data_IF_018609589110
#
_entry.id   IF_018609589110
#
_cell.length_a   1.000
_cell.length_b   1.000
_cell.length_c   1.000
_cell.angle_alpha   90.00
_cell.angle_beta   90.00
_cell.angle_gamma   90.00
#
_symmetry.space_group_name_H-M   'P 1'
#
loop_
_entity.id
_entity.type
_entity.pdbx_description
1 polymer ?
#
# COMPACT_ATOMS: atom_id res chain seq x y z
N UNK A 1 5.41 -61.30 -19.20
CA UNK A 1 5.36 -59.75 -20.13
C UNK A 1 5.01 -58.73 -18.85
N UNK A 2 6.18 -58.22 -18.30
CA UNK A 2 6.00 -57.15 -17.37
C UNK A 2 4.69 -55.68 -17.36
N UNK A 3 3.89 -55.20 -16.91
CA UNK A 3 3.05 -54.36 -16.99
C UNK A 3 3.35 -53.36 -15.55
N UNK A 4 4.70 -52.62 -16.16
CA UNK A 4 4.73 -51.26 -15.22
C UNK A 4 4.06 -50.18 -15.59
N UNK A 5 2.70 -49.98 -15.06
CA UNK A 5 1.96 -48.96 -14.92
C UNK A 5 2.51 -48.05 -14.74
N UNK A 6 3.59 -46.60 -14.94
CA UNK A 6 3.32 -45.42 -15.24
C UNK A 6 2.29 -44.51 -14.65
N UNK A 7 1.90 -44.30 -13.62
CA UNK A 7 0.88 -43.27 -13.75
C UNK A 7 2.00 -41.80 -13.80
N UNK A 8 1.42 -41.71 -15.14
CA UNK A 8 1.73 -40.55 -15.24
C UNK A 8 0.92 -38.95 -14.16
N UNK A 9 0.93 -38.77 -13.07
CA UNK A 9 0.49 -37.69 -12.55
C UNK A 9 0.90 -36.35 -12.97
N UNK A 10 -0.04 -35.89 -14.05
CA UNK A 10 -0.38 -34.36 -14.76
C UNK A 10 -0.50 -33.58 -13.69
N UNK A 11 0.59 -33.28 -13.18
CA UNK A 11 0.61 -31.78 -12.66
C UNK A 11 0.57 -30.84 -13.44
N UNK A 12 -0.95 -30.47 -13.04
CA UNK A 12 -1.33 -28.97 -13.33
C UNK A 12 -0.68 -28.26 -12.95
N UNK A 13 0.24 -27.57 -13.04
CA UNK A 13 0.76 -26.04 -13.28
C UNK A 13 -0.20 -25.68 -13.20
N UNK A 14 -1.24 -24.99 -12.58
CA UNK A 14 -2.03 -23.87 -12.51
C UNK A 14 -1.02 -22.68 -12.70
N UNK A 15 -0.49 -22.04 -13.65
CA UNK A 15 0.49 -21.05 -13.59
C UNK A 15 -0.97 -20.09 -13.63
N UNK A 16 -0.69 -19.31 -12.10
CA UNK A 16 -1.31 -18.40 -11.69
C UNK A 16 -1.22 -17.20 -12.80
N UNK A 17 -2.25 -16.99 -13.34
CA UNK A 17 -2.56 -15.73 -14.62
C UNK A 17 -3.28 -14.91 -13.75
N UNK A 18 -2.58 -14.49 -12.77
CA UNK A 18 -2.28 -12.88 -12.72
C UNK A 18 -2.56 -12.06 -13.70
N UNK A 19 -3.21 -11.71 -14.15
CA UNK A 19 -3.27 -11.05 -15.08
C UNK A 19 -2.48 -9.59 -14.56
N UNK A 20 -1.31 -8.82 -15.19
CA UNK A 20 -0.80 -7.74 -14.61
C UNK A 20 -1.91 -7.06 -15.16
N UNK A 21 -2.79 -6.73 -14.97
CA UNK A 21 -3.70 -5.46 -15.24
C UNK A 21 -3.44 -4.43 -14.95
N UNK A 22 -1.64 -4.03 -14.78
CA UNK A 22 -1.23 -2.52 -13.78
C UNK A 22 -0.61 -2.03 -14.66
N UNK A 23 -0.45 -2.27 -15.70
CA UNK A 23 0.81 -1.58 -16.81
C UNK A 23 0.11 -0.72 -18.25
N UNK A 24 -1.17 -0.48 -18.10
CA UNK A 24 -1.99 0.36 -19.31
C UNK A 24 -1.65 1.61 -19.19
N UNK A 25 -0.97 2.03 -20.04
CA UNK A 25 -0.67 3.44 -20.18
C UNK A 25 -1.63 4.28 -20.57
N UNK A 26 -2.81 4.09 -20.78
CA UNK A 26 -4.16 4.98 -20.73
C UNK A 26 -3.79 6.05 -20.15
N UNK A 27 -4.35 7.41 -21.03
CA UNK A 27 -3.95 8.74 -20.55
C UNK A 27 -6.05 8.96 -19.58
N UNK A 28 -6.57 8.34 -19.78
CA UNK A 28 -7.67 8.40 -19.33
C UNK A 28 -7.71 7.59 -17.88
N UNK A 29 -6.78 6.12 -17.69
CA UNK A 29 -6.73 5.72 -16.75
C UNK A 29 -5.98 6.06 -15.43
N UNK A 30 -4.70 6.66 -15.66
CA UNK A 30 -3.89 7.29 -15.34
C UNK A 30 -4.48 8.61 -14.42
N UNK A 31 -5.33 10.01 -15.47
CA UNK A 31 -6.42 10.27 -14.92
C UNK A 31 -7.33 9.91 -13.71
N UNK A 32 -7.83 9.22 -13.77
CA UNK A 32 -8.98 8.45 -12.95
C UNK A 32 -7.95 7.92 -11.77
N UNK A 33 -6.66 7.25 -12.00
CA UNK A 33 -5.73 7.29 -10.70
C UNK A 33 -4.70 8.36 -9.95
N UNK A 34 -4.49 9.45 -10.68
CA UNK A 34 -4.40 10.43 -10.32
C UNK A 34 -5.16 11.23 -9.18
N UNK A 35 -6.79 10.95 -9.44
CA UNK A 35 -8.21 11.79 -9.11
C UNK A 35 -8.35 11.09 -7.65
N UNK A 36 -8.24 9.50 -7.83
CA UNK A 36 -8.62 8.71 -7.10
C UNK A 36 -7.65 8.40 -5.60
N UNK A 37 -5.95 8.49 -6.03
CA UNK A 37 -5.37 8.49 -5.12
C UNK A 37 -4.42 10.06 -4.91
N UNK A 38 -5.34 11.50 -5.29
CA UNK A 38 -4.85 12.57 -5.00
C UNK A 38 -4.80 13.23 -3.27
N UNK A 39 -5.46 12.19 -2.95
CA UNK A 39 -5.57 12.54 -0.95
C UNK A 39 -4.77 11.69 -0.28
N UNK A 40 -4.04 10.77 -1.41
CA UNK A 40 -2.72 10.02 -0.46
C UNK A 40 -1.89 10.56 -0.73
N UNK A 41 -1.06 10.58 0.67
CA UNK A 41 0.39 11.78 0.97
C UNK A 41 1.53 11.15 -0.03
N UNK A 42 1.57 10.63 -1.09
CA UNK A 42 3.08 10.08 -1.30
C UNK A 42 3.59 11.38 -2.05
N UNK A 43 3.01 12.22 -2.77
CA UNK A 43 3.56 13.62 -3.19
C UNK A 43 3.84 15.16 -2.33
N UNK A 44 3.04 14.60 -1.40
CA UNK A 44 3.07 15.86 -0.35
C UNK A 44 2.71 15.15 1.06
N UNK A 45 4.30 14.38 1.13
CA UNK A 45 4.62 14.70 2.74
C UNK A 45 3.44 14.85 3.91
N UNK A 46 3.24 13.91 4.34
CA UNK A 46 2.10 14.42 5.83
C UNK A 46 2.50 15.87 6.31
N UNK A 47 1.83 16.93 6.18
CA UNK A 47 2.47 17.95 6.82
C UNK A 47 2.42 17.87 8.24
N UNK A 48 2.23 16.46 8.83
CA UNK A 48 1.69 16.45 10.01
C UNK A 48 3.05 15.53 10.64
N UNK A 49 3.00 14.95 9.68
CA UNK A 49 4.72 14.14 10.01
C UNK A 49 6.09 14.85 10.02
N UNK A 50 6.27 15.64 8.99
CA UNK A 50 6.81 16.45 8.80
C UNK A 50 7.04 17.23 10.26
N UNK A 51 6.30 17.81 10.25
CA UNK A 51 6.03 18.80 11.34
C UNK A 51 7.03 17.74 12.77
N UNK A 52 6.00 17.16 12.91
CA UNK A 52 6.18 16.31 14.16
C UNK A 52 7.70 15.81 13.85
N UNK A 53 8.23 15.54 13.18
CA UNK A 53 9.87 15.11 13.25
C UNK A 53 10.54 16.30 12.90
N UNK A 54 10.24 17.12 12.96
CA UNK A 54 11.01 18.85 12.69
C UNK A 54 10.71 18.90 14.29
N UNK A 55 9.83 18.99 14.66
CA UNK A 55 9.75 19.04 16.66
C UNK A 55 11.03 18.04 17.32
N UNK A 56 10.65 16.60 16.91
CA UNK A 56 11.47 16.16 17.36
C UNK A 56 13.38 16.37 17.35
N UNK A 57 13.73 16.71 15.84
CA UNK A 57 14.74 16.71 15.67
C UNK A 57 15.22 18.32 16.28
N UNK A 58 14.16 19.02 16.65
CA UNK A 58 15.08 20.47 17.41
C UNK A 58 14.77 19.85 19.11
N UNK A 59 14.11 19.27 19.53
CA UNK A 59 14.08 18.41 21.02
C UNK A 59 15.57 17.91 21.42
N UNK A 60 15.69 16.55 20.62
CA UNK A 60 17.24 16.20 20.21
C UNK A 60 18.50 17.32 19.96
N UNK A 61 18.48 18.21 19.45
CA UNK A 61 19.45 19.25 19.39
C UNK A 61 19.61 19.94 20.71
N UNK A 62 18.62 20.35 21.64
CA UNK A 62 18.76 21.04 22.81
C UNK A 62 19.18 20.03 23.64
N UNK A 63 19.02 18.56 23.50
CA UNK A 63 20.16 17.59 24.81
C UNK A 63 21.66 17.70 24.59
N UNK A 64 22.33 18.40 23.39
CA UNK A 64 23.22 18.71 22.95
C UNK A 64 24.21 18.89 24.41
N UNK A 65 25.46 18.26 24.60
CA UNK A 65 25.69 18.89 26.06
C UNK A 65 25.35 18.69 27.23
N UNK A 66 24.25 17.71 27.38
CA UNK A 66 23.73 17.23 28.60
C UNK A 66 23.14 16.48 28.50
N UNK A 67 23.68 15.39 27.76
CA UNK A 67 23.86 13.88 27.31
C UNK A 67 25.37 13.28 26.72
N UNK A 68 25.69 12.49 27.18
CA UNK A 68 26.72 11.83 26.37
C UNK A 68 26.35 11.83 24.53
N UNK A 69 27.62 12.16 24.36
CA UNK A 69 27.61 12.02 22.37
C UNK A 69 27.40 10.73 21.93
N UNK A 70 27.45 9.96 22.77
CA UNK A 70 27.10 8.61 22.36
C UNK A 70 25.69 8.49 22.17
N UNK A 71 24.80 8.98 23.62
CA UNK A 71 23.48 9.01 23.16
C UNK A 71 22.65 10.20 22.78
N UNK A 72 23.83 11.07 22.57
CA UNK A 72 23.03 11.91 21.39
C UNK A 72 23.03 11.73 19.92
N UNK A 73 23.96 10.69 19.58
CA UNK A 73 24.27 10.21 18.16
C UNK A 73 22.78 8.85 17.79
N UNK A 74 22.67 8.18 19.44
CA UNK A 74 22.08 6.98 18.95
C UNK A 74 20.31 7.49 18.89
N UNK A 75 19.98 8.73 19.71
CA UNK A 75 18.62 9.56 19.49
C UNK A 75 18.70 9.89 18.10
N UNK A 76 19.57 10.64 17.15
CA UNK A 76 19.30 11.18 15.82
C UNK A 76 19.44 9.51 15.31
N UNK A 77 20.24 8.34 15.20
CA UNK A 77 19.91 7.29 14.46
C UNK A 77 18.55 7.28 14.67
N UNK A 78 18.14 6.93 16.18
CA UNK A 78 16.94 6.23 16.24
C UNK A 78 15.80 7.22 15.49
N UNK A 79 15.65 8.56 15.57
CA UNK A 79 14.90 9.60 14.36
C UNK A 79 15.08 9.66 12.89
N UNK A 80 16.41 9.37 12.43
CA UNK A 80 16.26 8.66 10.98
C UNK A 80 15.45 7.24 10.65
N UNK A 81 15.75 6.32 11.65
CA UNK A 81 15.56 5.15 10.97
C UNK A 81 13.72 5.48 10.82
N UNK A 82 12.83 6.19 12.03
CA UNK A 82 11.75 6.54 12.04
C UNK A 82 11.97 7.23 11.07
N UNK A 83 11.93 7.98 10.45
CA UNK A 83 11.59 8.87 9.34
C UNK A 83 11.50 8.20 8.42
N UNK A 84 12.66 7.40 8.10
CA UNK A 84 12.68 6.44 6.95
C UNK A 84 11.94 5.25 6.82
N UNK A 85 11.42 4.62 8.27
CA UNK A 85 10.04 3.84 8.05
C UNK A 85 8.57 4.24 7.56
N UNK A 86 8.22 5.77 8.07
CA UNK A 86 7.67 6.44 8.22
C UNK A 86 7.22 6.68 6.23
N UNK A 87 8.70 6.87 5.68
CA UNK A 87 8.04 7.53 4.19
C UNK A 87 8.10 6.25 3.34
N UNK A 88 8.93 4.92 4.07
CA UNK A 88 8.55 3.52 3.28
C UNK A 88 6.89 3.33 3.14
N UNK A 89 6.60 3.16 4.30
CA UNK A 89 5.21 3.02 4.49
C UNK A 89 3.88 4.12 3.80
N UNK A 90 4.32 5.20 3.88
CA UNK A 90 3.68 6.57 3.34
C UNK A 90 3.38 5.47 1.53
N UNK A 91 4.96 5.47 1.13
CA UNK A 91 5.06 4.95 -0.19
C UNK A 91 4.39 3.83 -0.52
N UNK A 92 4.30 3.14 -0.22
CA UNK A 92 3.51 1.45 0.01
C UNK A 92 2.11 1.98 0.09
N UNK A 93 1.55 2.60 1.00
CA UNK A 93 0.05 2.87 1.08
C UNK A 93 -0.11 3.53 -0.53
N UNK A 94 0.29 4.37 -0.95
CA UNK A 94 0.69 5.54 -2.08
C UNK A 94 0.25 4.25 -3.35
N UNK A 95 1.54 3.43 -3.57
CA UNK A 95 1.47 2.13 -4.56
C UNK A 95 0.54 1.61 -4.29
N UNK A 96 0.26 0.91 -3.25
CA UNK A 96 -1.19 0.02 -3.33
C UNK A 96 -3.08 0.70 -3.73
N UNK A 97 -2.51 2.06 -3.55
CA UNK A 97 -4.03 2.75 -3.93
C UNK A 97 -3.53 3.07 -5.46
N UNK A 98 -2.85 3.17 -5.85
CA UNK A 98 -2.45 3.19 -7.60
C UNK A 98 -2.64 1.73 -8.12
N UNK A 99 -2.43 0.64 -7.43
CA UNK A 99 -2.94 -0.59 -8.12
C UNK A 99 -3.91 -0.76 -8.20
N UNK A 100 -4.70 -1.09 -6.80
CA UNK A 100 -6.42 -0.45 -6.91
C UNK A 100 -7.10 0.33 -7.51
N UNK A 101 -7.03 1.71 -7.93
CA UNK A 101 -7.25 2.56 -8.92
C UNK A 101 -7.14 1.93 -10.45
N UNK A 102 -6.21 1.64 -10.86
CA UNK A 102 -5.77 0.85 -12.19
C UNK A 102 -6.56 -0.39 -12.48
N UNK A 103 -7.16 -1.03 -11.24
CA UNK A 103 -7.81 -2.40 -11.20
C UNK A 103 -8.96 -2.21 -11.11
N UNK A 104 -9.95 -1.82 -10.40
CA UNK A 104 -10.91 -0.49 -10.94
C UNK A 104 -11.77 -0.36 -11.84
N UNK A 105 -10.69 0.60 -12.41
CA UNK A 105 -10.81 1.54 -13.69
C UNK A 105 -10.99 0.40 -15.23
N UNK A 106 -10.25 -0.51 -14.87
CA UNK A 106 -10.38 -1.78 -16.20
C UNK A 106 -11.82 -2.64 -15.63
N UNK A 107 -11.65 -2.66 -14.38
CA UNK A 107 -13.37 -3.39 -14.39
C UNK A 107 -14.81 -2.52 -14.18
N UNK A 108 -14.56 -1.27 -14.33
CA UNK A 108 -15.44 -0.52 -14.82
C UNK A 108 -15.39 -0.79 -16.25
N UNK A 109 -14.23 -0.39 -17.07
CA UNK A 109 -14.36 -0.66 -18.52
C UNK A 109 -15.27 -1.94 -18.84
N UNK A 110 -14.56 -2.88 -18.54
CA UNK A 110 -15.10 -4.20 -18.95
C UNK A 110 -16.66 -4.30 -17.90
N UNK A 111 -17.11 -3.90 -17.29
CA UNK A 111 -18.46 -3.97 -16.59
C UNK A 111 -19.03 -2.80 -17.64
N UNK A 112 -18.84 -1.78 -17.89
CA UNK A 112 -19.35 -1.44 -18.95
C UNK A 112 -19.57 -1.54 -20.30
N UNK A 113 -18.51 -2.28 -20.81
CA UNK A 113 -18.86 -3.41 -22.30
C UNK A 113 -19.67 -4.30 -22.55
N UNK A 114 -19.69 -5.33 -21.28
CA UNK A 114 -20.88 -6.40 -20.98
C UNK A 114 -21.52 -5.72 -21.26
N UNK A 115 -22.57 -4.74 -20.19
CA UNK A 115 -23.62 -4.23 -20.25
C UNK A 115 -24.03 -3.69 -21.91
N UNK A 116 -23.01 -3.17 -22.68
CA UNK A 116 -23.24 -2.60 -23.81
C UNK A 116 -23.46 -3.55 -25.21
N UNK A 117 -22.92 -5.16 -25.11
CA UNK A 117 -22.87 -6.14 -25.96
C UNK A 117 -24.02 -7.30 -25.20
N UNK A 118 -24.82 -7.33 -24.38
CA UNK A 118 -25.86 -7.99 -23.88
C UNK A 118 -27.33 -7.02 -23.92
N UNK A 119 -27.67 -7.60 -24.61
CA UNK A 119 -29.33 -7.58 -24.99
C UNK A 119 -29.88 -8.84 -24.20
N UNK A 120 -29.34 -9.91 -23.88
CA UNK A 120 -30.13 -11.00 -23.47
C UNK A 120 -29.57 -11.18 -22.17
N UNK A 121 -30.19 -11.43 -20.94
CA UNK A 121 -29.93 -11.28 -19.70
C UNK A 121 -28.74 -12.79 -18.67
N UNK A 122 -27.54 -12.47 -19.26
CA UNK A 122 -26.34 -13.39 -18.70
C UNK A 122 -26.16 -12.56 -17.37
N UNK A 123 -25.33 -13.25 -16.47
CA UNK A 123 -25.34 -12.74 -15.42
C UNK A 123 -23.96 -12.61 -15.52
N UNK A 124 -23.31 -11.35 -15.08
CA UNK A 124 -21.80 -10.95 -15.03
C UNK A 124 -21.08 -12.40 -14.18
N UNK A 125 -20.07 -12.49 -14.90
CA UNK A 125 -19.06 -13.83 -14.35
C UNK A 125 -18.48 -13.19 -12.92
N UNK A 126 -18.91 -14.04 -11.92
CA UNK A 126 -18.43 -13.81 -10.51
C UNK A 126 -17.00 -13.17 -10.33
N UNK A 127 -15.98 -13.79 -11.12
CA UNK A 127 -14.53 -14.14 -11.16
C UNK A 127 -14.44 -12.32 -11.46
N UNK A 128 -15.30 -11.84 -12.71
CA UNK A 128 -15.14 -10.64 -13.06
C UNK A 128 -15.63 -9.26 -12.12
N UNK A 129 -16.74 -9.95 -11.31
CA UNK A 129 -16.95 -8.67 -10.41
C UNK A 129 -15.87 -8.57 -8.91
N UNK A 130 -15.47 -9.89 -8.79
CA UNK A 130 -14.18 -10.07 -7.82
C UNK A 130 -12.40 -9.51 -7.66
N UNK A 131 -12.58 -8.81 -9.10
CA UNK A 131 -11.35 -9.18 -9.82
C UNK A 131 -10.12 -8.26 -9.22
N UNK A 132 -10.55 -7.46 -8.57
CA UNK A 132 -9.66 -6.55 -7.82
C UNK A 132 -9.60 -6.32 -6.33
N UNK A 133 -10.14 -7.75 -5.53
CA UNK A 133 -10.13 -8.46 -4.19
C UNK A 133 -8.82 -8.34 -3.62
N UNK A 134 -8.10 -8.62 -4.52
CA UNK A 134 -6.37 -8.75 -3.90
C UNK A 134 -5.88 -7.55 -3.71
N UNK A 135 -6.22 -6.22 -4.67
CA UNK A 135 -5.64 -4.75 -4.52
C UNK A 135 -6.40 -4.21 -3.98
N UNK A 136 -7.42 -4.50 -3.17
CA UNK A 136 -8.52 -4.04 -2.12
C UNK A 136 -7.87 -4.66 -0.95
N UNK A 137 -7.44 -5.49 -0.79
CA UNK A 137 -6.40 -6.43 0.41
C UNK A 137 -5.53 -5.86 0.41
N UNK A 138 -4.50 -5.84 -0.35
CA UNK A 138 -3.44 -5.07 -0.16
C UNK A 138 -3.37 -3.72 0.11
N UNK A 139 -4.36 -2.99 0.05
CA UNK A 139 -4.29 -1.55 0.13
C UNK A 139 -4.70 -1.74 1.54
N UNK A 140 -6.36 -2.06 2.16
CA UNK A 140 -6.43 -2.24 3.42
C UNK A 140 -5.14 -2.70 4.41
N UNK A 141 -4.24 -3.71 4.14
CA UNK A 141 -3.11 -3.97 4.85
C UNK A 141 -2.54 -2.60 4.82
N UNK A 142 -2.00 -1.82 3.62
CA UNK A 142 -1.08 -0.86 4.05
C UNK A 142 -1.76 -0.07 4.68
N UNK A 143 -2.86 0.46 4.87
CA UNK A 143 -3.53 1.86 5.51
C UNK A 143 -3.34 0.77 7.05
N UNK A 144 -3.66 -0.28 7.44
CA UNK A 144 -3.36 -0.43 8.64
C UNK A 144 -2.31 -0.43 9.32
N UNK A 145 -1.12 -0.96 8.64
CA UNK A 145 0.52 -0.61 8.90
C UNK A 145 0.63 1.00 9.13
N UNK A 146 -0.22 2.21 8.54
CA UNK A 146 0.12 3.20 8.45
C UNK A 146 -0.74 3.73 9.78
N UNK A 147 -1.60 3.24 10.32
CA UNK A 147 -2.53 3.64 11.69
C UNK A 147 -2.01 2.60 12.70
N UNK A 148 -1.73 1.68 12.38
CA UNK A 148 -0.92 0.72 13.67
C UNK A 148 0.71 1.98 14.21
N UNK A 149 1.53 2.75 13.12
CA UNK A 149 2.74 3.42 13.22
C UNK A 149 2.31 4.31 14.06
N UNK A 150 1.10 4.93 13.54
CA UNK A 150 0.26 6.20 14.33
C UNK A 150 0.21 6.17 15.92
N UNK A 151 -0.43 5.01 16.12
CA UNK A 151 -0.69 4.35 17.21
C UNK A 151 0.38 4.53 18.05
N UNK A 152 1.72 3.56 17.50
CA UNK A 152 2.84 3.55 18.39
C UNK A 152 3.48 4.93 18.85
N UNK A 153 3.41 5.78 17.57
CA UNK A 153 3.53 6.85 17.95
C UNK A 153 3.29 8.45 18.96
N UNK A 154 1.59 8.29 18.98
CA UNK A 154 0.83 8.63 20.01
C UNK A 154 0.70 8.14 21.43
N UNK A 155 1.04 6.43 21.34
CA UNK A 155 1.38 6.20 22.89
C UNK A 155 2.64 6.62 23.09
N UNK A 156 3.34 6.69 22.44
CA UNK A 156 5.07 7.65 23.00
C UNK A 156 4.65 8.70 23.78
N UNK A 157 4.04 9.60 23.32
CA UNK A 157 3.59 10.85 23.41
C UNK A 157 2.83 10.91 24.62
N UNK A 158 1.89 10.44 24.61
CA UNK A 158 0.77 10.08 26.37
C UNK A 158 1.79 9.56 27.14
N UNK A 159 2.43 8.74 27.08
CA UNK A 159 3.68 8.19 28.09
C UNK A 159 3.84 9.38 28.91
N UNK A 160 4.59 10.87 28.28
CA UNK A 160 5.65 11.89 28.20
C UNK A 160 4.29 13.25 28.69
N UNK A 161 3.51 12.81 29.14
CA UNK A 161 2.03 13.58 29.53
C UNK A 161 1.74 13.51 31.18
N UNK A 162 1.82 12.28 31.15
CA UNK A 162 1.82 11.44 32.87
C UNK A 162 3.03 11.74 33.37
N UNK A 163 4.06 12.27 33.42
CA UNK A 163 5.62 12.51 34.44
C UNK A 163 5.54 14.15 34.30
#
# INVERSE_FOLDING_TARGET
MKLTSIIFTSLVITACSTIEVANSSDKEGMKFVDKHCANHPSQRGSHFFSSFLDTQYQKITELKGFISDQNYKQLHIALSQFNEHWEILNQQSYEACEKLARCEFIKEQYIASFNRQQRNRIKLDADKQNMCDKSSFEFDLSRVKMVSFYSDVERLELVREEQ
#
